data_IF_906855608797
#
_entry.id   IF_906855608797
#
_cell.length_a   1.000
_cell.length_b   1.000
_cell.length_c   1.000
_cell.angle_alpha   90.00
_cell.angle_beta   90.00
_cell.angle_gamma   90.00
#
_symmetry.space_group_name_H-M   'P 1'
#
loop_
_entity.id
_entity.type
_entity.pdbx_description
1 polymer ?
#
# COMPACT_ATOMS: atom_id res chain seq x y z
N UNK A 1 6.57 -27.26 -0.17
CA UNK A 1 6.71 -26.23 -1.51
C UNK A 1 5.17 -25.92 -2.11
N UNK A 2 4.46 -25.31 -1.84
CA UNK A 2 3.23 -25.40 -2.64
C UNK A 2 2.02 -24.21 -1.67
N UNK A 3 2.05 -23.23 -1.47
CA UNK A 3 0.97 -22.29 -0.56
C UNK A 3 1.36 -20.85 -0.83
N UNK A 4 2.03 -20.00 -1.93
CA UNK A 4 1.83 -18.94 -1.63
C UNK A 4 1.17 -18.73 -3.40
N UNK A 5 0.36 -19.46 -3.63
CA UNK A 5 -0.13 -19.12 -4.79
C UNK A 5 -1.64 -18.91 -4.65
N UNK A 6 -2.23 -19.04 -3.39
CA UNK A 6 -3.72 -19.14 -3.55
C UNK A 6 -4.23 -17.53 -2.51
N UNK A 7 -3.66 -16.73 -2.71
CA UNK A 7 -3.80 -15.54 -1.65
C UNK A 7 -3.97 -14.34 -2.29
N UNK A 8 -3.31 -14.50 -3.92
CA UNK A 8 -3.85 -13.46 -4.94
C UNK A 8 -5.09 -13.68 -5.52
N UNK A 9 -5.77 -14.54 -5.18
CA UNK A 9 -7.06 -14.38 -6.05
C UNK A 9 -8.21 -13.17 -5.35
N UNK A 10 -8.22 -13.01 -3.62
CA UNK A 10 -8.73 -12.55 -3.41
C UNK A 10 -8.94 -10.99 -3.08
N UNK A 11 -8.35 -10.22 -4.14
CA UNK A 11 -8.57 -8.96 -4.26
C UNK A 11 -9.85 -8.17 -4.39
N UNK A 12 -10.11 -7.75 -3.81
CA UNK A 12 -12.15 -7.17 -4.61
C UNK A 12 -11.84 -7.30 -6.01
N UNK A 13 -12.91 -7.74 -6.90
CA UNK A 13 -13.06 -7.38 -7.99
C UNK A 13 -13.87 -5.96 -7.74
N UNK A 14 -14.10 -4.95 -7.13
CA UNK A 14 -14.11 -3.35 -7.51
C UNK A 14 -14.86 -3.58 -8.81
N UNK A 15 -15.85 -3.96 -9.54
CA UNK A 15 -15.71 -3.79 -10.97
C UNK A 15 -15.67 -2.08 -10.94
N UNK A 16 -14.43 -2.26 -11.75
CA UNK A 16 -14.43 -0.34 -12.03
C UNK A 16 -14.73 -0.81 -13.82
N UNK A 17 -16.06 -0.70 -14.02
CA UNK A 17 -16.97 -0.56 -15.19
C UNK A 17 -17.19 0.68 -15.05
N UNK A 18 -16.40 1.31 -15.47
CA UNK A 18 -16.57 3.21 -16.26
C UNK A 18 -15.44 2.56 -17.40
N UNK A 19 -16.03 2.74 -18.28
CA UNK A 19 -15.70 2.66 -19.53
C UNK A 19 -14.92 3.58 -19.53
N UNK A 20 -13.56 3.64 -19.89
CA UNK A 20 -12.82 4.91 -20.31
C UNK A 20 -12.33 4.62 -21.93
N UNK A 21 -13.18 5.51 -22.29
CA UNK A 21 -13.42 5.90 -24.25
C UNK A 21 -11.79 6.30 -24.57
N UNK A 22 -11.47 5.45 -25.36
CA UNK A 22 -10.06 5.46 -25.79
C UNK A 22 -9.52 6.64 -26.88
N UNK A 23 -10.15 7.98 -26.94
CA UNK A 23 -10.36 8.78 -27.21
C UNK A 23 -9.43 10.14 -26.33
N UNK A 24 -9.09 9.92 -25.18
CA UNK A 24 -8.90 11.13 -24.67
C UNK A 24 -7.11 10.99 -24.15
N UNK A 25 -6.15 9.88 -24.91
CA UNK A 25 -5.58 9.79 -24.52
C UNK A 25 -3.94 10.14 -25.46
N UNK A 26 -4.66 11.46 -26.27
CA UNK A 26 -3.47 11.85 -27.02
C UNK A 26 -3.64 13.00 -27.18
N UNK A 27 -3.10 14.13 -26.79
CA UNK A 27 -2.44 15.47 -26.46
C UNK A 27 -1.42 15.36 -24.91
N UNK A 28 -0.19 16.03 -25.64
CA UNK A 28 0.94 15.80 -24.63
C UNK A 28 1.07 16.99 -23.93
N UNK A 29 0.36 17.94 -24.44
CA UNK A 29 0.89 19.29 -24.12
C UNK A 29 -0.17 20.09 -23.05
N UNK A 30 -0.61 18.99 -22.04
CA UNK A 30 -1.67 19.95 -21.30
C UNK A 30 -1.44 18.80 -20.29
N UNK A 31 -0.31 19.17 -19.69
CA UNK A 31 0.22 18.57 -18.29
C UNK A 31 0.08 19.46 -17.15
N UNK A 32 -0.85 20.52 -16.85
CA UNK A 32 -1.32 20.99 -15.86
C UNK A 32 -2.68 21.24 -15.31
N UNK A 33 -3.32 20.13 -15.42
CA UNK A 33 -4.96 19.87 -14.81
C UNK A 33 -4.60 18.22 -13.98
N UNK A 34 -4.82 18.66 -12.98
CA UNK A 34 -4.78 17.51 -12.04
C UNK A 34 -6.03 16.42 -12.26
N UNK A 35 -5.43 15.22 -12.45
CA UNK A 35 -6.14 13.89 -13.27
C UNK A 35 -6.68 13.66 -11.88
N UNK A 36 -7.65 14.17 -11.31
CA UNK A 36 -8.60 13.93 -9.64
C UNK A 36 -9.88 12.78 -9.98
N UNK A 37 -10.17 13.41 -11.63
CA UNK A 37 -11.40 12.61 -11.92
C UNK A 37 -11.86 11.50 -12.53
N UNK A 38 -10.28 10.86 -12.67
CA UNK A 38 -10.32 9.79 -12.93
C UNK A 38 -10.27 8.20 -12.23
N UNK A 39 -10.01 8.77 -11.06
CA UNK A 39 -9.45 7.96 -10.65
C UNK A 39 -10.49 7.33 -9.07
N UNK A 40 -11.03 6.21 -8.97
CA UNK A 40 -12.29 5.92 -7.88
C UNK A 40 -11.86 6.07 -6.54
N UNK A 41 -13.00 7.34 -5.52
CA UNK A 41 -12.17 7.32 -4.18
C UNK A 41 -12.16 5.71 -3.31
N UNK A 42 -10.98 5.95 -2.77
CA UNK A 42 -10.78 4.60 -1.52
C UNK A 42 -12.00 3.86 -0.92
N UNK A 43 -12.09 2.87 -1.18
CA UNK A 43 -13.35 1.99 -0.93
C UNK A 43 -12.82 1.09 0.54
N UNK A 44 -13.68 0.86 1.87
CA UNK A 44 -13.66 0.99 2.96
C UNK A 44 -12.98 -0.57 2.95
N UNK A 45 -14.02 -1.46 1.47
CA UNK A 45 -13.67 -3.09 1.19
C UNK A 45 -12.25 -2.99 0.85
N UNK A 46 -11.61 -2.03 0.51
CA UNK A 46 -9.94 -2.06 0.20
C UNK A 46 -9.00 -2.05 1.52
N UNK A 47 -10.07 -0.80 2.06
CA UNK A 47 -8.55 -0.70 3.34
C UNK A 47 -9.10 -1.96 4.47
N UNK A 48 -10.52 -2.79 4.65
CA UNK A 48 -10.64 -3.76 5.17
C UNK A 48 -9.35 -5.10 4.61
N UNK A 49 -9.75 -5.29 3.62
CA UNK A 49 -8.77 -6.47 2.83
C UNK A 49 -7.27 -5.81 3.12
N UNK A 50 -6.66 -4.86 2.64
CA UNK A 50 -5.46 -4.57 3.13
C UNK A 50 -5.06 -4.84 4.80
N UNK A 51 -6.15 -4.48 6.25
CA UNK A 51 -5.34 -4.77 6.84
C UNK A 51 -5.36 -5.83 7.59
N UNK A 52 -6.41 -6.68 6.88
CA UNK A 52 -6.51 -8.07 6.72
C UNK A 52 -5.11 -8.77 6.39
N UNK A 53 -4.63 -8.36 5.54
CA UNK A 53 -3.31 -9.06 4.88
C UNK A 53 -2.38 -8.66 5.61
N UNK A 54 -2.09 -7.42 6.54
CA UNK A 54 -1.09 -7.35 7.73
C UNK A 54 -1.39 -8.45 8.79
N UNK A 55 0.47 -9.04 8.72
CA UNK A 55 0.44 -10.54 9.59
C UNK A 55 0.52 -9.45 11.04
N UNK A 56 0.04 -10.91 12.13
CA UNK A 56 -0.15 -10.45 13.22
C UNK A 56 0.96 -9.83 13.95
N UNK A 57 2.24 -10.86 13.80
CA UNK A 57 3.35 -10.32 14.45
C UNK A 57 4.66 -9.96 13.97
N UNK A 58 4.08 -8.50 13.46
CA UNK A 58 4.93 -7.85 12.94
C UNK A 58 5.32 -6.60 14.55
N UNK A 59 6.55 -5.90 14.56
CA UNK A 59 7.08 -4.73 15.23
C UNK A 59 6.31 -3.94 14.93
N UNK A 60 6.31 -2.66 15.56
CA UNK A 60 5.41 -1.61 15.49
C UNK A 60 6.33 -0.47 14.93
N UNK A 61 5.70 0.26 13.91
CA UNK A 61 6.49 1.89 13.80
C UNK A 61 6.38 2.85 14.58
N UNK A 62 7.02 3.78 14.37
CA UNK A 62 7.09 4.55 14.64
C UNK A 62 6.51 5.18 15.82
N UNK A 63 4.88 4.99 15.24
CA UNK A 63 3.93 5.39 16.49
C UNK A 63 3.36 4.31 17.26
N UNK A 64 4.49 3.44 17.23
CA UNK A 64 3.92 2.29 19.02
C UNK A 64 2.90 1.51 18.71
N UNK A 65 1.87 1.44 17.49
CA UNK A 65 0.57 1.32 17.36
C UNK A 65 0.63 -0.32 16.98
N UNK A 66 0.33 -1.39 17.75
CA UNK A 66 0.40 -2.37 17.35
C UNK A 66 -1.05 -3.14 16.30
N UNK A 67 -0.56 -3.80 15.27
CA UNK A 67 -1.51 -4.46 14.36
C UNK A 67 -2.72 -4.98 15.19
N UNK A 68 -2.20 -5.88 16.31
CA UNK A 68 -3.35 -6.39 16.93
C UNK A 68 -4.83 -5.45 17.21
N UNK A 69 -3.83 -4.24 17.50
CA UNK A 69 -5.29 -3.10 18.31
C UNK A 69 -5.84 -3.09 17.29
N UNK A 70 -5.78 -3.14 15.93
CA UNK A 70 -6.47 -2.73 14.57
C UNK A 70 -7.54 -3.85 14.76
N UNK A 71 -7.07 -5.10 15.08
CA UNK A 71 -8.10 -6.56 14.67
C UNK A 71 -8.92 -6.69 15.57
N UNK A 72 -8.11 -5.66 17.48
CA UNK A 72 -9.51 -5.61 18.37
C UNK A 72 -10.61 -4.85 17.46
N UNK A 73 -10.37 -3.83 17.37
CA UNK A 73 -10.99 -2.68 17.12
C UNK A 73 -11.70 -2.79 15.67
N UNK A 74 -12.14 -4.07 14.86
CA UNK A 74 -12.75 -4.50 13.96
C UNK A 74 -12.77 -3.51 13.21
N UNK A 75 -14.28 -3.55 13.25
CA UNK A 75 -15.02 -2.46 11.93
C UNK A 75 -14.79 -1.23 12.58
N UNK A 76 -14.46 -0.54 13.41
CA UNK A 76 -14.29 0.91 14.37
C UNK A 76 -12.67 1.46 13.41
N UNK A 77 -11.71 0.63 13.63
CA UNK A 77 -10.73 0.75 12.81
C UNK A 77 -11.11 1.07 11.65
N UNK A 78 -11.34 -0.22 10.74
CA UNK A 78 -11.68 0.31 9.06
C UNK A 78 -12.18 1.43 9.07
N UNK A 79 -13.40 2.20 9.61
CA UNK A 79 -13.87 3.07 9.57
C UNK A 79 -12.98 4.46 9.68
N UNK A 80 -12.11 3.94 10.65
CA UNK A 80 -11.34 5.77 10.47
C UNK A 80 -10.33 5.66 10.21
N UNK A 81 -9.30 4.50 9.70
CA UNK A 81 -8.22 3.83 8.87
C UNK A 81 -9.03 4.72 7.32
N UNK A 82 -10.01 4.45 6.92
CA UNK A 82 -10.57 4.44 5.56
C UNK A 82 -10.98 6.20 5.81
N UNK A 83 -11.57 6.54 6.36
CA UNK A 83 -11.66 7.93 6.61
C UNK A 83 -10.13 8.80 6.64
N UNK A 84 -9.37 8.52 6.92
CA UNK A 84 -8.01 9.13 6.89
C UNK A 84 -7.37 9.07 5.25
N UNK A 85 -7.20 7.43 5.02
CA UNK A 85 -7.11 6.82 3.51
C UNK A 85 -7.88 8.05 2.55
N UNK A 86 -9.17 7.97 2.71
CA UNK A 86 -9.73 9.34 1.77
C UNK A 86 -9.19 10.51 1.57
N UNK A 87 -8.72 10.77 3.12
CA UNK A 87 -8.31 12.33 2.98
C UNK A 87 -7.14 12.22 2.37
N UNK A 88 -5.92 11.34 2.75
CA UNK A 88 -4.63 11.46 1.96
C UNK A 88 -5.03 11.13 0.31
N UNK A 89 -6.15 9.93 0.00
CA UNK A 89 -6.59 10.23 -1.37
C UNK A 89 -6.71 11.81 -2.38
N UNK A 90 -7.79 12.25 -1.27
CA UNK A 90 -8.25 14.23 -2.16
C UNK A 90 -7.22 15.06 -1.92
N UNK A 91 -6.62 15.07 -0.72
CA UNK A 91 -5.91 16.17 -0.70
C UNK A 91 -4.32 16.01 -0.44
N UNK A 92 -4.11 14.61 -1.27
CA UNK A 92 -2.67 14.44 -1.48
C UNK A 92 -1.49 14.55 -0.77
N UNK A 93 -2.17 14.81 0.57
CA UNK A 93 -1.18 15.01 1.89
C UNK A 93 -0.85 13.68 2.73
N UNK A 94 0.25 13.34 3.02
CA UNK A 94 0.29 12.52 4.24
C UNK A 94 0.54 13.06 5.96
N UNK A 95 0.25 12.34 6.45
CA UNK A 95 0.53 12.89 7.80
C UNK A 95 1.40 12.70 8.72
N UNK A 96 2.41 13.32 9.05
CA UNK A 96 4.10 13.69 9.02
C UNK A 96 4.24 12.38 9.96
N UNK A 97 3.29 12.24 10.79
CA UNK A 97 4.04 10.61 11.73
C UNK A 97 3.94 9.18 11.03
N UNK A 98 3.16 9.49 9.28
CA UNK A 98 3.42 8.56 8.56
C UNK A 98 4.37 8.69 7.69
N UNK A 99 5.07 9.96 7.80
CA UNK A 99 6.60 9.83 6.95
C UNK A 99 7.72 9.51 7.92
N UNK A 100 7.43 9.30 8.73
CA UNK A 100 8.41 9.07 9.83
C UNK A 100 8.60 7.26 9.52
N UNK A 101 9.83 6.83 9.51
CA UNK A 101 10.57 5.25 9.32
C UNK A 101 11.62 5.23 10.92
N UNK A 102 11.62 4.18 11.28
CA UNK A 102 12.71 3.60 12.22
C UNK A 102 13.43 2.77 11.78
N UNK A 103 14.34 2.98 11.62
CA UNK A 103 15.73 1.95 11.12
C UNK A 103 16.31 1.50 12.53
N UNK A 104 16.48 0.12 11.91
CA UNK A 104 16.99 -0.76 13.35
C UNK A 104 18.39 -1.69 12.21
N UNK A 105 19.57 -1.49 12.62
CA UNK A 105 20.21 -2.22 12.69
C UNK A 105 20.52 -3.52 13.23
N UNK A 106 20.37 -4.42 12.34
CA UNK A 106 20.48 -5.99 12.59
C UNK A 106 21.88 -6.45 12.19
N UNK A 107 22.75 -7.34 13.13
CA UNK A 107 23.58 -7.53 12.70
C UNK A 107 23.58 -8.78 11.97
N UNK A 108 24.59 -9.40 10.70
CA UNK A 108 24.56 -10.03 10.02
C UNK A 108 25.31 -11.10 10.76
N UNK A 109 25.71 -12.42 10.61
CA UNK A 109 26.81 -13.60 10.75
C UNK A 109 28.08 -12.38 10.21
N UNK A 110 28.51 -12.29 11.71
CA UNK A 110 30.61 -11.80 11.42
C UNK A 110 30.85 -11.20 12.09
N UNK A 111 32.05 -10.32 11.95
CA UNK A 111 32.27 -9.26 13.08
C UNK A 111 31.55 -7.92 13.68
N UNK A 112 30.72 -8.24 14.41
CA UNK A 112 29.64 -7.43 14.44
C UNK A 112 30.22 -5.41 15.03
N UNK A 113 31.52 -5.19 14.83
CA UNK A 113 32.67 -4.00 15.52
C UNK A 113 32.66 -3.03 13.58
N UNK A 114 32.22 -4.02 12.47
CA UNK A 114 32.36 -3.48 11.23
C UNK A 114 30.82 -2.93 10.90
N UNK A 115 30.75 -1.99 10.56
CA UNK A 115 29.29 -0.78 10.23
C UNK A 115 28.67 -2.24 8.47
N UNK A 116 29.69 -2.40 7.74
CA UNK A 116 29.59 -3.39 6.65
C UNK A 116 28.88 -5.01 7.24
N UNK A 117 29.24 -4.96 8.25
CA UNK A 117 28.16 -6.01 8.84
C UNK A 117 26.63 -6.38 9.22
N UNK A 118 26.45 -5.20 8.91
CA UNK A 118 24.54 -5.17 9.47
C UNK A 118 23.90 -4.95 8.31
N UNK A 119 22.57 -5.02 8.53
CA UNK A 119 21.27 -4.75 7.77
C UNK A 119 20.22 -3.83 8.67
N UNK A 120 20.06 -3.30 7.73
CA UNK A 120 18.86 -2.38 8.19
C UNK A 120 17.67 -2.41 7.89
N UNK A 121 16.50 -2.66 8.46
CA UNK A 121 15.44 -3.04 8.75
C UNK A 121 14.45 -1.91 8.99
N UNK A 122 13.25 -1.23 8.17
CA UNK A 122 12.70 -0.17 7.89
C UNK A 122 11.23 -0.37 8.82
N UNK A 123 11.04 0.01 10.21
CA UNK A 123 9.97 -0.09 10.56
C UNK A 123 9.30 0.63 9.97
N UNK A 124 7.83 1.42 9.53
CA UNK A 124 6.87 2.30 9.01
C UNK A 124 5.57 2.07 9.78
N UNK A 125 4.81 2.85 10.20
CA UNK A 125 3.23 2.95 10.93
C UNK A 125 2.91 1.52 10.27
N UNK A 126 1.48 0.85 10.88
CA UNK A 126 0.85 0.04 10.26
C UNK A 126 -0.88 0.45 9.66
N UNK A 127 -0.70 1.72 9.73
CA UNK A 127 -1.47 2.35 8.74
C UNK A 127 -1.27 2.83 8.07
N UNK A 128 -0.07 3.16 7.92
CA UNK A 128 0.71 3.77 6.65
C UNK A 128 0.81 2.20 5.38
N UNK A 129 0.90 1.56 6.25
CA UNK A 129 0.92 0.00 5.25
C UNK A 129 -0.36 -0.07 4.76
N UNK A 130 -1.12 0.22 5.59
CA UNK A 130 -2.45 0.16 4.60
C UNK A 130 -2.95 0.75 3.65
N UNK A 131 -2.17 1.76 4.03
CA UNK A 131 -2.68 2.74 2.80
C UNK A 131 -1.35 2.47 1.25
N UNK A 132 -0.28 2.08 1.60
CA UNK A 132 0.71 1.50 0.67
C UNK A 132 -0.06 0.77 0.06
N UNK A 133 -0.17 -0.33 0.63
CA UNK A 133 -0.80 -1.69 0.03
C UNK A 133 -1.88 -1.78 -0.92
N UNK A 134 -2.62 -0.44 -0.16
CA UNK A 134 -4.19 -0.20 -1.65
C UNK A 134 -3.60 0.15 -2.85
N UNK A 135 -2.54 1.20 -2.18
CA UNK A 135 -1.94 1.57 -3.94
C UNK A 135 -1.48 1.08 -4.89
N UNK A 136 -0.32 -0.13 -3.59
CA UNK A 136 0.22 -1.19 -4.32
C UNK A 136 -0.31 -1.87 -5.43
N UNK A 137 -1.61 -2.47 -4.73
CA UNK A 137 -2.90 -3.03 -5.62
C UNK A 137 -3.73 -2.45 -6.92
N UNK A 138 -3.74 -1.13 -6.59
CA UNK A 138 -4.02 -0.19 -8.07
C UNK A 138 -3.48 -0.12 -8.92
N UNK A 139 -1.98 0.37 -8.64
CA UNK A 139 -0.66 0.24 -9.34
C UNK A 139 -0.46 -1.45 -10.28
N UNK A 140 -0.18 -2.35 -9.53
CA UNK A 140 -0.64 -3.25 -10.30
C UNK A 140 -1.06 -3.88 -11.24
N UNK A 141 -2.72 -3.68 -10.78
CA UNK A 141 -3.71 -3.82 -11.69
C UNK A 141 -3.47 -2.95 -12.99
N UNK A 142 -3.28 -1.28 -12.84
CA UNK A 142 -2.66 -0.95 -13.79
C UNK A 142 -1.80 -1.25 -14.97
N UNK A 143 -0.77 -1.64 -14.50
CA UNK A 143 0.65 -2.34 -14.80
C UNK A 143 -0.18 -3.50 -15.20
N UNK A 144 -0.64 -4.20 -15.36
CA UNK A 144 -1.02 -5.82 -15.60
C UNK A 144 -2.25 -5.57 -16.93
N UNK A 145 -2.44 -4.10 -16.76
CA UNK A 145 -3.74 -3.88 -17.98
C UNK A 145 -2.49 -3.10 -19.11
N UNK A 146 -1.43 -1.96 -18.95
CA UNK A 146 -0.52 -1.63 -19.87
C UNK A 146 0.33 -1.95 -20.25
N UNK A 147 0.63 -2.98 -19.48
CA UNK A 147 2.36 -3.59 -19.83
C UNK A 147 1.75 -4.67 -20.61
N UNK A 148 2.69 -5.24 -21.95
CA UNK A 148 2.04 -6.71 -22.59
C UNK A 148 3.18 -7.74 -22.20
N UNK A 149 2.59 -8.94 -21.82
CA UNK A 149 3.09 -9.83 -21.03
C UNK A 149 4.64 -10.33 -21.59
N UNK A 150 5.46 -9.50 -22.12
CA UNK A 150 6.66 -10.14 -22.81
C UNK A 150 7.67 -9.32 -21.55
N UNK A 151 7.45 -8.41 -20.32
CA UNK A 151 8.38 -8.25 -19.29
C UNK A 151 7.94 -8.88 -17.93
N UNK A 152 7.83 -9.63 -18.15
CA UNK A 152 7.50 -10.71 -17.12
C UNK A 152 8.85 -11.71 -16.94
N UNK A 153 9.84 -11.02 -16.85
CA UNK A 153 11.61 -11.64 -17.10
C UNK A 153 12.54 -10.87 -16.15
N UNK A 154 12.45 -10.75 -14.77
CA UNK A 154 13.90 -10.48 -13.35
C UNK A 154 12.95 -11.71 -12.41
#
# INVERSE_FOLDING_TARGET
MNDFQSRDQCAPRCSLAGSLNKKDLHDPDKHSGVITHLEPDILECEVKWALGSITKNKATGGDGIPVKLFKILKGDAVKVLHSVCQQIWKTQQWPQDWKRSVFIPIPKKGNAKECSNYRTIVLISHASKVMLKILQARLKQYMNHELPDVQAGF
#
